data_IF_894391016671
#
_entry.id   IF_894391016671
#
_cell.length_a   1.000
_cell.length_b   1.000
_cell.length_c   1.000
_cell.angle_alpha   90.00
_cell.angle_beta   90.00
_cell.angle_gamma   90.00
#
_symmetry.space_group_name_H-M   'P 1'
#
loop_
_entity.id
_entity.type
_entity.pdbx_description
1 polymer ?
#
# COMPACT_ATOMS: atom_id res chain seq x y z
N UNK A 1 16.87 10.19 -8.69
CA UNK A 1 15.82 10.65 -9.05
C UNK A 1 15.90 12.31 -8.71
N UNK A 2 15.27 13.21 -9.23
CA UNK A 2 14.69 14.65 -9.09
C UNK A 2 13.40 15.20 -8.52
N UNK A 3 13.33 15.64 -7.44
CA UNK A 3 12.40 16.47 -6.91
C UNK A 3 11.81 17.94 -7.71
N UNK A 4 10.97 17.81 -8.69
CA UNK A 4 10.24 19.22 -9.16
C UNK A 4 9.45 19.86 -8.14
N UNK A 5 9.00 21.37 -8.58
CA UNK A 5 8.46 21.91 -8.05
C UNK A 5 6.96 22.62 -8.58
N UNK A 6 5.99 21.69 -9.97
CA UNK A 6 5.25 22.32 -10.71
C UNK A 6 4.49 23.29 -10.05
N UNK A 7 3.99 23.40 -8.86
CA UNK A 7 2.86 23.96 -8.01
C UNK A 7 3.47 24.77 -7.23
N UNK A 8 4.87 25.35 -7.65
CA UNK A 8 4.93 26.22 -6.95
C UNK A 8 4.73 26.81 -4.99
N UNK A 9 5.19 25.43 -4.72
CA UNK A 9 5.05 25.04 -3.09
C UNK A 9 6.30 25.90 -2.50
N UNK A 10 6.07 26.69 -1.66
CA UNK A 10 6.94 27.40 -0.38
C UNK A 10 8.05 26.34 -0.41
N UNK A 11 9.17 26.93 -0.57
CA UNK A 11 10.95 26.49 -0.80
C UNK A 11 10.21 26.15 0.76
N UNK A 12 10.41 25.99 1.80
CA UNK A 12 10.11 25.18 3.17
C UNK A 12 9.30 24.13 3.03
N UNK A 13 8.18 23.93 2.30
CA UNK A 13 7.79 22.56 2.09
C UNK A 13 8.99 21.69 1.02
N UNK A 14 9.14 22.42 -0.07
CA UNK A 14 10.15 21.65 -0.61
C UNK A 14 10.86 21.00 -0.16
N UNK A 15 11.84 22.22 1.04
CA UNK A 15 13.17 21.54 1.76
C UNK A 15 12.69 20.29 2.88
N UNK A 16 11.30 20.41 3.29
CA UNK A 16 11.47 19.54 4.15
C UNK A 16 10.60 17.99 3.38
N UNK A 17 10.50 18.15 2.12
CA UNK A 17 10.48 16.86 1.22
C UNK A 17 12.20 16.41 1.09
N UNK A 18 12.73 17.48 0.60
CA UNK A 18 13.79 16.37 -0.02
C UNK A 18 14.81 16.33 1.18
N UNK A 19 15.21 16.98 1.98
CA UNK A 19 15.90 16.74 3.09
C UNK A 19 15.12 15.50 4.21
N UNK A 20 14.57 14.49 3.85
CA UNK A 20 13.86 13.32 4.65
C UNK A 20 15.10 13.02 5.34
N UNK A 21 15.07 13.01 6.68
CA UNK A 21 15.92 12.26 7.49
C UNK A 21 15.77 10.52 7.55
N UNK A 22 15.05 9.92 6.71
CA UNK A 22 14.65 8.34 6.58
C UNK A 22 16.22 8.28 6.50
N UNK A 23 17.14 7.15 7.17
CA UNK A 23 18.27 6.60 6.72
C UNK A 23 17.90 4.82 6.81
N UNK A 24 18.51 4.41 5.30
CA UNK A 24 18.11 2.77 5.33
C UNK A 24 19.24 2.46 5.35
N UNK A 25 20.38 3.06 5.37
CA UNK A 25 21.67 2.62 5.31
C UNK A 25 22.55 1.36 6.24
N UNK A 26 23.01 0.53 5.96
CA UNK A 26 23.54 -0.70 6.73
C UNK A 26 22.61 -1.92 6.39
N UNK A 27 21.55 -1.42 5.38
CA UNK A 27 20.38 -2.67 4.85
C UNK A 27 20.38 -2.82 3.45
N UNK A 28 20.14 -4.41 3.42
CA UNK A 28 19.92 -4.61 1.54
C UNK A 28 19.06 -4.54 1.53
N UNK A 29 17.58 -4.38 2.43
CA UNK A 29 16.20 -4.22 1.73
C UNK A 29 15.58 -3.89 2.97
N UNK A 30 14.99 -3.08 2.91
CA UNK A 30 14.01 -2.63 3.85
C UNK A 30 12.12 -3.21 3.88
N UNK A 31 11.98 -3.26 4.99
CA UNK A 31 10.69 -3.68 5.01
C UNK A 31 9.73 -3.37 3.98
N UNK A 32 9.84 -2.46 3.98
CA UNK A 32 8.67 -1.30 3.22
C UNK A 32 9.18 -1.77 1.78
N UNK A 33 10.44 -1.75 1.43
CA UNK A 33 11.10 -2.26 0.16
C UNK A 33 10.68 -3.80 -0.16
N UNK A 34 10.35 -4.44 0.96
CA UNK A 34 10.04 -5.62 0.76
C UNK A 34 8.81 -5.99 0.49
N UNK A 35 8.10 -5.14 0.59
CA UNK A 35 6.45 -5.20 0.27
C UNK A 35 6.16 -4.97 -1.31
N UNK A 36 7.55 -4.17 -1.67
CA UNK A 36 7.08 -3.51 -3.33
C UNK A 36 7.43 -4.80 -4.05
N UNK A 37 6.62 -4.78 -5.32
CA UNK A 37 6.65 -5.87 -6.16
C UNK A 37 8.44 -5.42 -6.64
N UNK A 38 9.11 -6.89 -6.86
CA UNK A 38 10.72 -6.96 -7.63
C UNK A 38 11.16 -6.17 -8.57
N UNK A 39 9.67 -6.57 -9.81
CA UNK A 39 10.15 -5.44 -10.44
C UNK A 39 10.16 -3.60 -10.38
N UNK A 40 9.33 -3.33 -9.53
CA UNK A 40 8.97 -1.88 -9.57
C UNK A 40 10.43 -1.17 -8.68
N UNK A 41 10.93 -1.99 -7.55
CA UNK A 41 12.28 -2.00 -6.76
C UNK A 41 13.54 -1.61 -7.48
N UNK A 42 13.41 -2.91 -8.58
CA UNK A 42 14.79 -3.01 -9.49
C UNK A 42 14.85 -2.00 -10.73
N UNK A 43 13.82 -1.52 -11.41
CA UNK A 43 13.53 -0.67 -12.05
C UNK A 43 13.68 0.89 -10.80
N UNK A 44 13.33 0.82 -10.45
CA UNK A 44 13.36 2.24 -9.42
C UNK A 44 15.34 2.09 -9.33
N UNK A 45 15.58 1.40 -8.99
CA UNK A 45 17.57 1.15 -8.98
C UNK A 45 18.19 1.52 -10.08
N UNK A 46 17.51 0.85 -11.49
CA UNK A 46 18.24 1.12 -12.33
C UNK A 46 18.38 2.52 -12.96
N UNK A 47 16.84 3.20 -12.89
CA UNK A 47 16.52 4.61 -13.93
C UNK A 47 16.42 5.61 -12.71
N UNK A 48 16.89 5.31 -11.15
CA UNK A 48 16.99 6.20 -10.60
C UNK A 48 17.00 7.82 -10.59
N UNK A 49 17.90 7.99 -11.62
CA UNK A 49 18.73 9.47 -11.62
C UNK A 49 17.69 9.72 -12.96
N UNK A 50 16.61 9.05 -13.50
CA UNK A 50 15.92 9.17 -14.36
C UNK A 50 14.43 9.87 -14.20
N UNK A 51 14.01 9.39 -12.85
CA UNK A 51 12.87 9.68 -12.25
C UNK A 51 12.61 11.23 -11.88
N UNK A 52 12.15 11.81 -12.53
CA UNK A 52 11.18 12.75 -11.21
C UNK A 52 9.57 12.98 -11.25
N UNK A 53 9.96 13.38 -9.67
CA UNK A 53 8.84 13.43 -8.94
C UNK A 53 8.19 14.52 -8.09
N UNK A 54 6.65 15.09 -8.58
CA UNK A 54 6.55 16.39 -8.18
C UNK A 54 6.60 16.19 -6.28
N UNK A 55 7.14 17.77 -5.68
CA UNK A 55 6.69 17.70 -4.35
C UNK A 55 5.11 17.78 -3.83
N UNK A 56 4.39 18.18 -4.82
CA UNK A 56 3.39 18.20 -4.23
C UNK A 56 2.47 16.50 -3.81
N UNK A 57 3.41 15.62 -4.83
CA UNK A 57 2.69 13.92 -4.75
C UNK A 57 3.42 13.57 -3.46
N UNK A 58 4.42 14.12 -2.88
CA UNK A 58 5.14 14.03 -1.00
C UNK A 58 4.06 14.49 0.13
N UNK A 59 3.16 15.57 -0.07
CA UNK A 59 2.43 16.43 0.89
C UNK A 59 1.94 15.50 1.74
N UNK A 60 0.92 14.07 1.43
CA UNK A 60 0.81 13.51 2.56
C UNK A 60 1.40 12.53 3.15
N UNK A 61 3.25 12.16 2.20
CA UNK A 61 4.08 11.54 3.04
C UNK A 61 4.68 12.63 4.27
N UNK A 62 4.72 13.67 4.23
CA UNK A 62 4.78 14.69 4.76
C UNK A 62 4.09 14.68 6.37
N UNK A 63 2.56 14.78 6.13
CA UNK A 63 1.05 15.03 6.40
C UNK A 63 2.16 13.13 7.42
N UNK A 64 1.87 12.50 7.14
CA UNK A 64 2.59 10.56 7.99
C UNK A 64 3.72 11.84 8.99
N UNK A 65 4.55 11.71 8.42
CA UNK A 65 5.96 11.85 9.09
C UNK A 65 5.70 12.91 10.07
N UNK A 66 5.18 13.83 10.11
CA UNK A 66 4.65 15.17 11.15
C UNK A 66 3.71 13.94 12.29
N UNK A 67 2.74 13.64 12.14
CA UNK A 67 2.14 12.37 12.71
C UNK A 67 2.72 11.38 13.59
N UNK A 68 3.92 10.66 12.90
CA UNK A 68 4.96 10.30 13.91
C UNK A 68 5.70 10.82 14.56
N UNK A 69 6.28 11.69 14.31
CA UNK A 69 7.10 13.08 14.63
C UNK A 69 6.61 13.70 16.45
N UNK A 70 5.36 13.69 16.37
CA UNK A 70 4.37 14.10 17.35
C UNK A 70 4.23 13.04 17.81
N UNK A 71 3.71 11.83 18.02
CA UNK A 71 3.69 10.56 18.62
C UNK A 71 4.82 10.01 19.73
N UNK A 72 6.00 10.60 18.49
CA UNK A 72 7.24 10.14 19.30
C UNK A 72 7.21 10.84 20.62
N UNK A 73 7.62 12.01 20.72
CA UNK A 73 8.13 12.61 21.47
C UNK A 73 6.78 12.93 22.98
N UNK A 74 5.59 11.87 22.54
CA UNK A 74 4.60 11.55 23.46
C UNK A 74 4.66 10.25 24.07
N UNK A 75 5.52 9.44 24.00
CA UNK A 75 6.01 8.06 24.74
C UNK A 75 6.47 8.43 26.02
N UNK A 76 5.92 7.46 26.73
CA UNK A 76 6.10 7.59 28.42
C UNK A 76 7.43 6.60 28.38
N UNK A 77 7.75 6.52 29.45
CA UNK A 77 8.50 5.17 30.13
C UNK A 77 8.30 4.56 29.77
N UNK A 78 8.87 3.13 29.39
CA UNK A 78 8.47 2.03 29.21
C UNK A 78 8.09 1.54 27.50
N UNK A 79 7.88 2.79 27.58
CA UNK A 79 7.25 2.60 25.48
C UNK A 79 8.46 2.85 24.42
N UNK A 80 8.13 1.43 23.52
CA UNK A 80 9.42 1.57 22.11
C UNK A 80 8.98 2.34 21.53
N UNK A 81 9.55 3.15 20.46
CA UNK A 81 8.91 3.78 19.62
C UNK A 81 9.98 4.43 18.67
N UNK A 82 9.49 4.47 17.42
CA UNK A 82 10.16 5.10 16.43
C UNK A 82 12.18 3.63 16.02
N UNK A 83 11.47 2.42 16.83
CA UNK A 83 13.09 2.02 16.69
C UNK A 83 13.12 1.32 15.26
N UNK A 84 14.36 1.60 14.44
CA UNK A 84 15.00 0.53 13.74
C UNK A 84 15.67 -0.57 13.95
N UNK A 85 15.06 -1.92 13.24
CA UNK A 85 15.74 -2.88 13.51
C UNK A 85 16.13 -3.51 12.63
N UNK A 86 17.62 -4.45 12.47
CA UNK A 86 18.19 -4.98 11.85
C UNK A 86 18.36 -6.60 11.66
N UNK A 87 18.08 -7.62 10.88
CA UNK A 87 18.35 -9.12 10.93
C UNK A 87 18.96 -9.28 9.68
N UNK A 88 20.02 -10.08 10.04
CA UNK A 88 20.70 -11.13 9.18
C UNK A 88 21.24 -12.33 9.61
N UNK A 89 20.51 -12.98 8.94
CA UNK A 89 20.16 -14.38 9.22
C UNK A 89 20.04 -15.48 7.66
N UNK A 90 19.52 -17.20 8.15
CA UNK A 90 19.64 -18.08 6.90
C UNK A 90 18.17 -17.85 6.07
N UNK A 91 17.30 -17.09 6.98
CA UNK A 91 15.87 -17.10 6.76
C UNK A 91 15.99 -15.48 5.92
N UNK A 92 16.64 -14.52 5.27
CA UNK A 92 17.13 -13.41 4.92
C UNK A 92 18.10 -13.94 3.69
N UNK A 93 19.04 -15.29 3.89
CA UNK A 93 19.37 -15.43 3.01
C UNK A 93 20.69 -14.76 2.26
N UNK A 94 21.62 -14.16 3.69
CA UNK A 94 22.95 -13.48 3.73
C UNK A 94 22.42 -11.96 3.70
N UNK A 95 21.27 -11.42 3.48
CA UNK A 95 20.93 -9.83 3.12
C UNK A 95 20.24 -9.49 4.39
N UNK A 96 20.59 -8.19 4.99
CA UNK A 96 20.45 -7.86 5.83
C UNK A 96 18.60 -7.10 5.83
N UNK A 97 17.94 -7.52 6.31
CA UNK A 97 16.19 -6.87 6.02
C UNK A 97 16.62 -5.88 7.43
N UNK A 98 15.74 -4.86 7.11
CA UNK A 98 15.57 -3.92 8.03
C UNK A 98 14.27 -3.33 8.01
N UNK A 99 13.91 -2.53 9.12
CA UNK A 99 12.11 -2.03 9.31
C UNK A 99 12.07 -1.27 11.14
N UNK A 100 11.60 0.04 10.89
CA UNK A 100 11.35 0.87 11.82
C UNK A 100 10.19 0.60 11.72
N UNK A 101 9.57 0.10 13.63
CA UNK A 101 8.02 0.03 13.46
C UNK A 101 8.21 1.45 14.61
N UNK A 102 6.76 1.81 14.74
CA UNK A 102 6.12 3.08 15.27
C UNK A 102 5.85 3.28 16.55
N UNK A 103 5.00 1.86 17.12
CA UNK A 103 4.91 2.11 18.39
C UNK A 103 5.04 0.52 19.32
N UNK A 104 5.59 0.26 20.51
CA UNK A 104 5.43 -1.07 20.62
C UNK A 104 5.59 -1.01 22.39
N UNK A 105 4.35 -0.45 23.24
CA UNK A 105 4.12 -0.43 24.62
C UNK A 105 4.39 -1.86 25.60
N UNK A 106 4.25 -1.81 26.82
CA UNK A 106 4.99 -2.51 27.62
C UNK A 106 3.79 -3.86 27.96
N UNK A 107 2.48 -3.37 27.25
CA UNK A 107 1.47 -4.15 26.88
C UNK A 107 1.42 -5.75 25.78
N UNK A 108 2.29 -4.88 25.04
CA UNK A 108 3.18 -5.88 23.53
C UNK A 108 1.83 -5.88 22.26
N UNK A 109 1.42 -4.94 22.48
CA UNK A 109 0.77 -4.33 20.86
C UNK A 109 0.90 -3.47 19.87
N UNK A 110 1.87 -3.97 19.22
CA UNK A 110 2.78 -3.29 18.10
C UNK A 110 1.53 -2.69 17.05
N UNK A 111 1.24 -1.24 17.02
CA UNK A 111 0.77 -0.34 16.28
C UNK A 111 1.32 0.36 15.78
N UNK A 112 1.13 0.69 14.26
CA UNK A 112 1.59 1.14 13.03
C UNK A 112 0.18 2.50 12.82
N UNK A 113 0.72 4.11 12.78
CA UNK A 113 0.51 4.97 12.51
C UNK A 113 0.02 5.34 10.83
N UNK A 114 -1.12 5.09 10.00
CA UNK A 114 -1.60 5.52 9.19
C UNK A 114 -2.23 6.72 9.14
N UNK A 115 -2.04 7.96 8.25
CA UNK A 115 -2.65 9.22 7.87
C UNK A 115 -3.79 8.66 6.54
N UNK A 116 -4.93 8.04 6.37
CA UNK A 116 -5.12 7.22 5.64
C UNK A 116 -6.48 8.01 5.10
N UNK A 117 -7.27 7.94 3.90
CA UNK A 117 -8.43 8.21 4.01
C UNK A 117 -9.80 7.30 4.63
N UNK A 118 -10.93 7.75 4.97
CA UNK A 118 -11.91 6.47 5.60
C UNK A 118 -12.49 5.79 4.84
N UNK A 119 -12.74 6.10 3.33
CA UNK A 119 -12.81 4.61 2.85
C UNK A 119 -11.24 3.83 2.77
N UNK A 120 -10.50 3.95 2.39
CA UNK A 120 -9.32 3.01 2.69
C UNK A 120 -9.20 2.35 4.36
N UNK A 121 -9.62 2.78 5.08
CA UNK A 121 -9.86 2.96 6.53
C UNK A 121 -10.94 1.09 6.40
N UNK A 122 -12.44 2.29 6.14
CA UNK A 122 -13.43 0.86 5.72
C UNK A 122 -13.09 -0.67 4.75
N UNK A 123 -12.28 -0.31 3.82
CA UNK A 123 -12.14 -1.38 3.24
C UNK A 123 -11.06 -2.10 3.72
N UNK A 124 -10.40 -1.63 4.71
CA UNK A 124 -9.26 -2.52 5.53
C UNK A 124 -10.18 -3.47 6.51
N UNK A 125 -11.28 -2.37 7.23
CA UNK A 125 -12.11 -3.06 8.22
C UNK A 125 -12.75 -4.26 7.32
N UNK A 126 -13.23 -4.14 6.18
CA UNK A 126 -14.36 -4.98 5.47
C UNK A 126 -13.90 -6.28 4.84
N UNK A 127 -12.44 -6.18 4.17
CA UNK A 127 -12.25 -6.72 2.98
C UNK A 127 -10.25 -7.38 4.00
N UNK A 128 -9.81 -6.82 4.87
CA UNK A 128 -8.36 -6.74 4.75
C UNK A 128 -7.49 -5.76 4.10
N UNK A 129 -6.47 -5.44 4.41
CA UNK A 129 -5.35 -4.89 3.53
C UNK A 129 -4.15 -5.73 3.67
N UNK A 130 -3.79 -6.42 2.49
CA UNK A 130 -2.73 -7.81 2.82
C UNK A 130 -1.22 -7.10 2.63
N UNK A 131 -1.23 -5.46 2.19
CA UNK A 131 0.28 -4.98 2.72
C UNK A 131 0.29 -4.01 3.93
N UNK A 132 -1.15 -4.20 4.61
CA UNK A 132 -0.56 -3.50 6.49
C UNK A 132 -0.59 -4.83 7.28
N UNK A 133 -1.01 -5.75 6.75
CA UNK A 133 -1.05 -7.22 7.37
C UNK A 133 0.50 -7.48 7.20
N UNK A 134 1.35 -7.37 5.96
CA UNK A 134 2.26 -7.99 5.86
C UNK A 134 3.57 -7.41 6.19
N UNK A 135 3.62 -5.86 6.48
CA UNK A 135 4.07 -4.70 6.71
C UNK A 135 4.20 -4.89 8.52
N UNK A 136 2.96 -5.22 9.27
CA UNK A 136 3.29 -5.60 10.83
C UNK A 136 4.06 -6.80 11.21
N UNK A 137 3.53 -7.87 9.88
CA UNK A 137 3.85 -9.53 10.47
C UNK A 137 5.48 -9.29 10.16
N UNK A 138 5.95 -8.56 8.94
CA UNK A 138 7.17 -8.12 8.91
C UNK A 138 8.52 -7.56 10.35
N UNK A 139 7.39 -6.40 10.92
CA UNK A 139 8.08 -5.92 12.07
C UNK A 139 7.90 -6.69 13.15
N UNK A 140 7.08 -7.41 13.41
CA UNK A 140 7.12 -8.01 14.78
C UNK A 140 7.92 -9.34 14.00
N UNK A 141 8.56 -9.98 13.64
CA UNK A 141 9.42 -10.98 12.70
C UNK A 141 11.10 -10.14 13.03
N UNK A 142 10.56 -8.95 12.87
CA UNK A 142 12.11 -8.29 13.27
C UNK A 142 12.46 -8.08 15.10
N UNK A 143 11.17 -7.55 15.40
CA UNK A 143 11.20 -7.73 17.17
C UNK A 143 11.65 -8.91 17.64
N UNK A 144 10.92 -10.36 17.27
CA UNK A 144 10.92 -11.39 17.67
C UNK A 144 12.59 -11.98 17.15
N UNK A 145 13.38 -11.54 16.18
CA UNK A 145 15.04 -11.53 15.99
C UNK A 145 15.59 -10.65 17.05
N UNK A 146 15.39 -9.67 17.36
CA UNK A 146 15.92 -8.85 18.17
C UNK A 146 15.72 -8.57 19.46
N UNK A 147 15.35 -9.79 20.29
CA UNK A 147 15.05 -9.87 21.93
C UNK A 147 16.48 -9.59 22.68
N UNK A 148 17.10 -9.17 22.34
CA UNK A 148 18.56 -9.15 23.01
C UNK A 148 18.33 -7.35 23.43
N UNK A 149 18.25 -7.02 22.32
CA UNK A 149 17.89 -5.39 22.14
C UNK A 149 16.44 -4.76 22.86
N UNK A 150 15.67 -5.48 22.31
CA UNK A 150 13.98 -5.26 22.15
C UNK A 150 13.28 -6.26 23.50
N UNK A 151 13.19 -5.73 24.74
CA UNK A 151 12.78 -6.43 25.62
C UNK A 151 11.50 -6.54 25.55
N UNK A 152 10.34 -6.24 25.38
CA UNK A 152 8.84 -6.40 24.49
C UNK A 152 8.81 -7.23 24.14
N UNK A 153 8.06 -8.49 24.25
CA UNK A 153 7.39 -8.98 23.09
C UNK A 153 5.94 -8.99 22.45
N UNK A 154 5.94 -8.70 21.12
CA UNK A 154 4.44 -8.45 20.39
C UNK A 154 3.77 -9.20 20.58
N UNK A 155 2.23 -9.16 21.40
CA UNK A 155 1.02 -9.53 21.56
C UNK A 155 0.11 -9.77 20.60
N UNK A 156 0.02 -8.51 19.89
CA UNK A 156 -1.20 -8.23 18.90
C UNK A 156 -0.63 -7.23 17.90
N UNK A 157 -1.06 -7.27 16.80
CA UNK A 157 -0.81 -6.00 16.11
C UNK A 157 -2.17 -5.32 15.31
N UNK A 158 -1.78 -4.05 15.32
CA UNK A 158 -2.56 -2.91 15.42
C UNK A 158 -2.45 -1.77 14.25
N UNK A 159 -3.08 -1.58 13.23
CA UNK A 159 -3.26 0.03 12.54
C UNK A 159 -4.25 1.06 13.02
N UNK A 160 -3.42 2.19 13.47
CA UNK A 160 -4.27 3.11 13.79
C UNK A 160 -4.28 3.81 12.67
N UNK A 161 -5.68 4.08 12.13
CA UNK A 161 -5.54 5.05 10.98
C UNK A 161 -6.60 6.11 11.33
N UNK A 162 -5.84 7.69 11.17
CA UNK A 162 -5.93 8.76 11.59
C UNK A 162 -6.98 9.24 9.98
N UNK A 163 -8.19 9.60 10.20
CA UNK A 163 -8.73 9.91 8.60
C UNK A 163 -8.45 11.12 8.07
N UNK A 164 -7.96 11.72 7.28
CA UNK A 164 -7.40 12.89 6.51
C UNK A 164 -8.85 13.64 6.12
N UNK A 165 -9.80 12.82 5.50
CA UNK A 165 -11.22 13.06 4.87
C UNK A 165 -12.21 13.07 5.78
N UNK A 166 -12.20 12.48 7.31
CA UNK A 166 -13.27 12.36 7.88
C UNK A 166 -14.53 13.78 7.89
N UNK A 167 -14.91 13.57 7.80
CA UNK A 167 -16.84 14.31 8.03
C UNK A 167 -18.24 14.16 8.91
N UNK A 168 -17.85 15.15 9.40
CA UNK A 168 -19.33 15.02 10.81
C UNK A 168 -20.51 14.60 9.80
N UNK A 169 -20.75 15.43 8.79
CA UNK A 169 -21.88 15.52 8.07
C UNK A 169 -22.19 13.97 7.67
N UNK A 170 -21.18 13.14 6.70
CA UNK A 170 -21.29 12.29 6.71
C UNK A 170 -21.86 11.21 7.28
N UNK A 171 -20.74 11.11 9.09
CA UNK A 171 -21.43 10.22 9.76
C UNK A 171 -23.15 10.75 9.96
N UNK A 172 -24.07 11.83 9.62
CA UNK A 172 -24.96 11.86 9.82
C UNK A 172 -25.89 11.11 8.94
N UNK A 173 -25.17 11.06 7.49
CA UNK A 173 -25.87 11.02 6.32
C UNK A 173 -25.64 9.07 5.82
N UNK A 174 -24.78 8.52 6.50
CA UNK A 174 -24.09 7.19 5.86
C UNK A 174 -24.32 6.27 7.59
N UNK A 175 -24.71 5.45 7.39
CA UNK A 175 -24.39 4.60 8.40
C UNK A 175 -22.99 3.82 8.83
N UNK A 176 -22.52 3.35 7.38
CA UNK A 176 -21.32 2.36 7.20
C UNK A 176 -19.85 3.49 7.19
N UNK A 177 -19.94 4.84 7.42
CA UNK A 177 -19.22 5.89 7.52
C UNK A 177 -18.36 5.64 9.17
N UNK A 178 -17.43 5.87 9.10
CA UNK A 178 -16.57 5.85 10.41
C UNK A 178 -17.11 6.91 11.51
N UNK A 179 -17.61 6.56 12.48
CA UNK A 179 -18.51 7.60 13.76
C UNK A 179 -16.69 8.52 14.29
N UNK A 180 -15.82 8.46 14.23
CA UNK A 180 -14.49 9.13 14.77
C UNK A 180 -13.61 9.15 13.57
N UNK A 181 -12.73 10.52 14.18
CA UNK A 181 -11.27 10.45 13.24
C UNK A 181 -10.50 9.63 12.96
N UNK A 182 -10.41 8.74 13.85
CA UNK A 182 -9.54 7.17 14.44
C UNK A 182 -10.46 6.25 14.38
N UNK A 183 -9.81 5.06 13.40
CA UNK A 183 -10.52 3.85 13.66
C UNK A 183 -9.03 2.86 13.97
N UNK A 184 -8.93 2.06 15.03
CA UNK A 184 -8.33 0.92 15.73
C UNK A 184 -8.84 -0.34 14.56
N UNK A 185 -7.71 -0.83 13.93
CA UNK A 185 -8.00 -1.61 12.91
C UNK A 185 -7.09 -3.13 13.25
N UNK A 186 -7.69 -3.92 14.28
CA UNK A 186 -7.15 -4.91 14.22
C UNK A 186 -5.98 -5.70 13.08
N UNK A 187 -4.99 -6.51 13.22
CA UNK A 187 -4.02 -6.97 12.36
C UNK A 187 -4.08 -8.90 12.65
N UNK A 188 -4.72 -9.74 11.71
CA UNK A 188 -3.91 -10.69 12.08
C UNK A 188 -2.33 -10.90 12.09
N UNK A 189 -2.24 -11.66 13.44
CA UNK A 189 -0.46 -12.37 13.59
C UNK A 189 -0.35 -13.41 12.94
N UNK A 190 0.54 -13.40 12.08
CA UNK A 190 1.07 -14.81 11.40
C UNK A 190 1.81 -15.86 12.39
N UNK A 191 1.44 -17.30 12.39
CA UNK A 191 2.34 -17.96 12.81
C UNK A 191 3.86 -17.72 12.60
N UNK A 192 5.02 -18.37 13.55
CA UNK A 192 6.62 -17.83 13.34
C UNK A 192 6.72 -18.90 11.52
N UNK A 193 6.07 -19.60 11.42
CA UNK A 193 6.47 -20.17 9.82
C UNK A 193 6.10 -19.75 8.87
N UNK A 194 4.94 -19.25 9.25
CA UNK A 194 4.22 -17.80 8.10
C UNK A 194 5.12 -16.90 7.84
N UNK A 195 5.47 -16.32 8.75
CA UNK A 195 6.65 -14.88 8.85
C UNK A 195 7.76 -15.53 8.29
N UNK A 196 8.36 -16.28 8.47
CA UNK A 196 9.54 -16.96 8.24
C UNK A 196 9.38 -17.31 6.37
N UNK A 197 8.45 -18.19 6.10
CA UNK A 197 7.78 -18.53 4.59
C UNK A 197 8.27 -17.42 3.55
N UNK A 198 7.28 -16.45 4.49
CA UNK A 198 7.07 -14.91 3.71
C UNK A 198 8.46 -14.08 3.40
N UNK A 199 9.23 -14.26 4.55
CA UNK A 199 10.39 -13.28 4.33
C UNK A 199 11.12 -14.08 3.44
N UNK A 200 11.30 -14.88 3.31
CA UNK A 200 12.12 -15.80 2.57
C UNK A 200 11.93 -15.99 1.29
N UNK A 201 10.45 -16.29 1.45
CA UNK A 201 10.24 -16.22 -0.77
C UNK A 201 10.35 -14.99 -1.17
N UNK A 202 10.27 -14.05 -0.48
CA UNK A 202 10.43 -12.17 -1.07
C UNK A 202 11.74 -11.92 -0.84
N UNK A 203 12.23 -11.61 -0.22
CA UNK A 203 13.97 -12.23 -0.21
C UNK A 203 14.48 -12.78 -1.04
N UNK A 204 13.97 -13.59 -1.51
CA UNK A 204 15.05 -14.35 -2.63
C UNK A 204 14.08 -13.82 -4.05
N UNK A 205 12.67 -13.30 -4.31
CA UNK A 205 12.40 -12.64 -5.08
C UNK A 205 13.02 -11.68 -5.93
N UNK A 206 13.67 -10.41 -4.76
CA UNK A 206 14.16 -9.16 -5.05
C UNK A 206 15.70 -9.90 -4.91
N UNK A 207 16.21 -11.02 -4.28
CA UNK A 207 17.18 -11.62 -4.74
C UNK A 207 18.00 -11.56 -6.37
N UNK A 208 16.89 -12.52 -6.75
CA UNK A 208 16.55 -13.27 -8.00
C UNK A 208 16.69 -11.84 -9.24
N UNK A 209 15.50 -10.75 -8.63
CA UNK A 209 15.37 -9.75 -9.63
C UNK A 209 16.62 -8.63 -9.98
N UNK A 210 17.60 -8.64 -9.01
CA UNK A 210 18.86 -7.87 -8.69
C UNK A 210 19.90 -8.42 -9.32
N UNK A 211 19.95 -9.96 -8.96
CA UNK A 211 20.90 -10.70 -9.75
C UNK A 211 20.82 -11.14 -11.41
N UNK A 212 19.67 -11.41 -11.55
CA UNK A 212 19.26 -11.23 -13.19
C UNK A 212 19.38 -10.45 -13.61
N UNK A 213 18.67 -9.10 -13.17
CA UNK A 213 18.67 -7.60 -14.13
C UNK A 213 17.07 -7.75 -14.64
N UNK A 214 16.26 -8.76 -14.03
CA UNK A 214 14.51 -8.41 -14.70
C UNK A 214 14.39 -9.19 -13.51
N UNK A 215 12.87 -8.93 -13.42
CA UNK A 215 12.10 -9.23 -12.52
C UNK A 215 10.62 -10.02 -12.88
N UNK A 216 9.82 -10.62 -12.36
CA UNK A 216 8.70 -11.05 -13.22
C UNK A 216 7.63 -10.02 -12.81
N UNK A 217 6.45 -9.84 -14.24
CA UNK A 217 5.55 -8.89 -14.06
C UNK A 217 4.62 -8.90 -12.70
N UNK A 218 4.05 -7.60 -12.35
CA UNK A 218 3.86 -7.73 -10.98
C UNK A 218 2.86 -7.87 -11.31
N UNK A 219 1.58 -8.82 -10.35
CA UNK A 219 0.94 -9.61 -10.23
C UNK A 219 -0.48 -8.49 -10.66
N UNK A 220 -1.69 -9.03 -10.97
CA UNK A 220 -2.59 -8.51 -10.61
C UNK A 220 -3.53 -7.81 -9.61
N UNK A 221 -3.05 -8.52 -8.69
CA UNK A 221 -3.36 -7.53 -7.51
C UNK A 221 -1.87 -6.30 -7.20
N UNK A 222 -0.76 -6.80 -7.54
CA UNK A 222 0.26 -5.62 -6.79
C UNK A 222 -0.07 -4.68 -8.05
N UNK A 223 -0.54 -4.46 -9.43
CA UNK A 223 -0.91 -4.05 -10.28
C UNK A 223 -2.43 -2.99 -9.81
N UNK A 224 -3.11 -3.28 -9.43
CA UNK A 224 -4.36 -3.09 -8.76
C UNK A 224 -5.04 -2.67 -9.77
N UNK A 225 -4.77 -3.94 -10.27
CA UNK A 225 -6.00 -4.16 -11.80
C UNK A 225 -7.28 -4.42 -11.56
N UNK A 226 -8.15 -3.47 -12.45
CA UNK A 226 -9.71 -3.75 -12.64
C UNK A 226 -9.79 -4.13 -13.40
N UNK A 227 -10.36 -5.62 -13.79
CA UNK A 227 -10.59 -6.60 -14.88
C UNK A 227 -11.67 -5.62 -15.99
N UNK A 228 -11.59 -5.84 -17.20
CA UNK A 228 -13.11 -5.76 -17.89
C UNK A 228 -14.33 -5.85 -17.16
N UNK A 229 -15.37 -4.66 -17.79
CA UNK A 229 -17.04 -5.19 -17.25
C UNK A 229 -17.82 -4.78 -18.26
N UNK A 230 -18.73 -5.69 -18.25
CA UNK A 230 -19.83 -4.67 -19.39
C UNK A 230 -20.89 -4.05 -18.69
N UNK A 231 -20.96 -3.54 -19.20
CA UNK A 231 -22.24 -1.93 -18.54
C UNK A 231 -23.70 -2.16 -19.69
N UNK A 232 -24.41 -2.46 -18.75
CA UNK A 232 -25.80 -2.30 -19.69
C UNK A 232 -25.95 -0.69 -19.05
N UNK A 233 -26.38 -0.53 -20.41
CA UNK A 233 -26.60 1.14 -20.57
C UNK A 233 -28.36 0.89 -21.09
N UNK A 234 -28.85 2.14 -20.45
CA UNK A 234 -30.56 2.28 -20.77
C UNK A 234 -30.41 3.45 -21.74
N UNK A 235 -30.84 3.61 -22.89
CA UNK A 235 -31.29 4.87 -23.72
C UNK A 235 -31.58 5.80 -23.03
N UNK A 236 -30.70 7.20 -23.05
CA UNK A 236 -31.29 8.74 -22.28
C UNK A 236 -30.12 8.77 -21.21
N UNK A 237 -29.87 7.31 -20.51
CA UNK A 237 -28.82 7.76 -19.24
C UNK A 237 -27.18 7.71 -19.71
N UNK A 238 -26.82 8.41 -18.56
CA UNK A 238 -25.18 8.83 -18.65
C UNK A 238 -24.82 7.10 -17.99
N UNK A 239 -25.28 6.91 -16.99
CA UNK A 239 -24.81 5.76 -15.81
C UNK A 239 -25.54 4.22 -16.24
N UNK A 240 -24.90 3.40 -16.08
CA UNK A 240 -24.90 2.00 -16.30
C UNK A 240 -26.28 1.62 -15.31
N UNK A 241 -27.21 0.71 -16.01
CA UNK A 241 -28.01 0.05 -14.99
C UNK A 241 -27.44 -0.85 -14.11
N UNK A 242 -26.70 -1.89 -14.61
CA UNK A 242 -25.75 -2.97 -14.23
C UNK A 242 -24.45 -2.83 -14.68
N UNK A 243 -23.61 -3.26 -14.15
CA UNK A 243 -22.24 -3.38 -14.12
C UNK A 243 -22.00 -5.24 -14.34
N UNK A 244 -21.17 -6.17 -14.93
CA UNK A 244 -21.50 -7.56 -15.04
C UNK A 244 -19.90 -7.98 -15.73
N UNK A 245 -19.18 -9.19 -14.49
CA UNK A 245 -17.87 -9.33 -15.29
C UNK A 245 -18.13 -10.41 -16.39
N UNK A 246 -19.05 -10.61 -17.45
CA UNK A 246 -18.64 -11.13 -18.70
C UNK A 246 -20.26 -10.40 -19.60
N UNK A 247 -19.26 -10.78 -21.05
CA UNK A 247 -20.96 -10.22 -21.98
C UNK A 247 -22.02 -11.54 -21.67
N UNK A 248 -22.37 -13.04 -21.64
CA UNK A 248 -22.44 -14.18 -21.41
C UNK A 248 -23.86 -13.36 -19.69
N UNK A 249 -23.00 -13.35 -18.65
CA UNK A 249 -23.88 -12.66 -17.54
C UNK A 249 -24.70 -11.39 -18.16
N UNK A 250 -23.95 -10.83 -19.30
CA UNK A 250 -25.10 -9.58 -19.36
C UNK A 250 -25.94 -9.52 -19.97
N UNK A 251 -25.99 -10.65 -21.07
CA UNK A 251 -27.01 -10.99 -22.03
C UNK A 251 -27.83 -11.67 -21.22
N UNK A 252 -27.85 -12.80 -20.13
CA UNK A 252 -28.24 -13.55 -18.74
C UNK A 252 -29.10 -12.05 -18.38
N UNK A 253 -28.50 -11.43 -18.09
CA UNK A 253 -29.54 -10.59 -17.32
C UNK A 253 -30.49 -9.65 -17.25
N UNK A 254 -29.78 -9.10 -18.78
CA UNK A 254 -30.94 -8.44 -19.66
C UNK A 254 -32.46 -9.48 -20.31
N UNK A 255 -31.95 -10.81 -20.29
CA UNK A 255 -32.87 -11.75 -20.48
C UNK A 255 -34.21 -12.04 -19.12
N UNK A 256 -33.41 -12.01 -18.02
CA UNK A 256 -33.84 -12.95 -16.69
C UNK A 256 -34.83 -11.33 -15.96
N UNK A 257 -34.99 -9.87 -17.09
CA UNK A 257 -35.19 -9.25 -16.67
C UNK A 257 -36.35 -8.38 -17.78
N UNK A 258 -36.49 -9.56 -18.66
CA UNK A 258 -37.57 -9.55 -19.56
C UNK A 258 -36.87 -8.25 -20.71
N UNK A 259 -35.79 -7.58 -20.80
CA UNK A 259 -35.16 -6.65 -21.72
C UNK A 259 -34.35 -6.97 -22.96
N UNK A 260 -34.56 -6.39 -23.66
CA UNK A 260 -33.60 -6.81 -25.34
C UNK A 260 -32.36 -5.62 -25.32
N UNK A 261 -31.02 -6.28 -25.96
CA UNK A 261 -30.11 -5.61 -26.89
C UNK A 261 -31.10 -4.91 -27.78
N UNK A 262 -30.65 -3.73 -28.00
CA UNK A 262 -31.72 -2.82 -29.45
C UNK A 262 -32.68 -2.50 -29.20
N UNK A 263 -33.33 -2.85 -28.04
CA UNK A 263 -34.86 -2.35 -27.33
C UNK A 263 -34.44 -1.26 -26.50
N UNK A 264 -34.23 -0.25 -26.55
CA UNK A 264 -33.41 0.83 -25.36
C UNK A 264 -32.31 0.40 -24.38
N UNK A 265 -31.58 -0.40 -24.59
CA UNK A 265 -30.55 -1.16 -23.78
C UNK A 265 -29.67 -1.74 -24.60
N UNK A 266 -28.27 -1.33 -24.08
CA UNK A 266 -26.78 -1.61 -25.02
C UNK A 266 -25.95 -2.31 -23.62
N UNK A 267 -25.33 -3.00 -24.23
CA UNK A 267 -24.09 -4.35 -23.72
C UNK A 267 -22.96 -3.08 -23.94
N UNK A 268 -22.44 -2.30 -23.17
CA UNK A 268 -20.62 -1.66 -23.54
C UNK A 268 -19.68 -2.19 -22.66
N UNK A 269 -18.48 -2.32 -23.42
CA UNK A 269 -17.05 -2.81 -23.19
C UNK A 269 -16.79 -1.54 -22.08
N UNK A 270 -16.50 -2.16 -20.88
CA UNK A 270 -15.90 -0.80 -20.37
C UNK A 270 -14.79 -1.77 -19.28
N UNK A 271 -13.51 -1.71 -20.51
CA UNK A 271 -12.03 -1.90 -20.19
C UNK A 271 -11.34 -1.22 -19.24
N UNK A 272 -10.62 -2.97 -18.65
CA UNK A 272 -10.33 -2.61 -17.16
C UNK A 272 -9.24 -1.96 -17.27
N UNK A 273 -7.92 -1.44 -16.55
CA UNK A 273 -6.84 -0.88 -15.88
C UNK A 273 -6.34 -1.06 -14.93
N UNK A 274 -5.40 -1.50 -15.23
CA UNK A 274 -4.01 -1.20 -14.08
C UNK A 274 -3.46 -0.14 -13.50
N UNK A 275 -4.47 0.10 -12.17
CA UNK A 275 -4.69 1.45 -11.80
C UNK A 275 -3.41 1.49 -11.80
N UNK A 276 -2.35 0.90 -10.47
CA UNK A 276 -1.48 1.31 -9.74
C UNK A 276 -0.50 1.57 -11.09
N UNK A 277 -0.27 0.81 -12.33
CA UNK A 277 0.81 1.08 -13.56
C UNK A 277 0.44 2.23 -14.12
N UNK A 278 -1.20 2.98 -14.29
CA UNK A 278 -1.13 4.70 -15.13
C UNK A 278 -1.08 5.36 -14.01
N UNK A 279 -1.18 5.14 -13.12
CA UNK A 279 -1.28 6.78 -12.09
C UNK A 279 -0.44 6.73 -10.74
N UNK A 280 0.23 5.60 -10.42
CA UNK A 280 1.03 5.31 -9.25
C UNK A 280 2.52 4.69 -9.23
N UNK A 281 2.93 4.45 -10.44
CA UNK A 281 3.89 3.78 -10.37
C UNK A 281 5.00 4.65 -11.41
N UNK A 282 6.03 5.08 -10.44
CA UNK A 282 7.20 5.98 -10.87
C UNK A 282 8.02 5.29 -12.06
N UNK A 283 7.92 4.18 -12.37
CA UNK A 283 9.09 3.45 -13.23
C UNK A 283 7.89 2.78 -14.79
N UNK A 284 6.82 3.50 -14.48
CA UNK A 284 5.98 2.78 -15.67
C UNK A 284 6.13 3.00 -17.06
N UNK A 285 7.30 4.00 -17.27
CA UNK A 285 7.52 4.72 -18.51
C UNK A 285 9.12 3.99 -19.04
N UNK A 286 9.35 2.71 -18.04
CA UNK A 286 10.47 1.50 -17.98
C UNK A 286 10.12 0.60 -18.13
N UNK A 287 8.70 0.11 -17.55
CA UNK A 287 8.19 -1.07 -17.63
C UNK A 287 7.88 -1.82 -18.90
N UNK A 288 8.60 -2.56 -19.26
CA UNK A 288 8.37 -3.42 -20.68
C UNK A 288 6.55 -3.99 -20.78
N UNK A 289 5.98 -4.14 -19.84
CA UNK A 289 4.51 -5.29 -19.31
C UNK A 289 3.70 -3.33 -19.90
N UNK A 290 3.89 -2.71 -19.22
CA UNK A 290 3.24 -1.24 -19.48
C UNK A 290 3.25 -0.72 -20.63
N UNK A 291 4.68 -0.87 -21.54
CA UNK A 291 4.88 -0.04 -22.57
C UNK A 291 3.94 -0.76 -23.92
N UNK A 292 3.87 -2.07 -23.46
CA UNK A 292 3.26 -3.25 -24.71
C UNK A 292 1.59 -3.38 -24.01
N UNK A 293 0.98 -2.71 -23.26
CA UNK A 293 -0.06 -2.44 -23.14
C UNK A 293 -0.99 -1.44 -24.00
N UNK A 294 -1.61 -1.08 -25.10
CA UNK A 294 -2.36 -0.67 -26.31
C UNK A 294 -3.54 -0.36 -25.47
N UNK A 295 -3.23 1.22 -25.34
CA UNK A 295 -4.12 1.87 -24.79
C UNK A 295 -5.46 1.65 -26.04
#
# INVERSE_FOLDING_TARGET
MKITNEQNLPDAIVRAITNDPYDASGSDISATRLLQPPRINMLTQQHWNEIDEDASDRIFSLLGQSVHHIIERAAQDGDLVEQRLFVNNDITNGWTLSGQFDYLPSNGQLTDFKVTSAWSALDALTNGKSEWEAQLNILDWLVRHNQKDVKHRVKSLAIMAILRDWSKMRVLTSDNYPRKQVVMIPIRRWSEEEQDTYISNRIKLHQDAKLNGDAPVCSPEERWNKPDTYAIMKDGRKSAVRLLPSMEEAKQWLADNNMKEGKGFSIVLRKGEDTRCAHYCAVNQFCSHWNNVSF
#
